data_IF_889445502491
#
_entry.id   IF_889445502491
#
_cell.length_a   1.000
_cell.length_b   1.000
_cell.length_c   1.000
_cell.angle_alpha   90.00
_cell.angle_beta   90.00
_cell.angle_gamma   90.00
#
_symmetry.space_group_name_H-M   'P 1'
#
loop_
_entity.id
_entity.type
_entity.pdbx_description
1 polymer ?
#
# COMPACT_ATOMS: atom_id res chain seq x y z
N UNK A 1 44.65 -34.31 44.21
CA UNK A 1 45.26 -33.57 43.21
C UNK A 1 43.55 -33.20 42.69
N UNK A 2 43.04 -32.12 42.86
CA UNK A 2 42.03 -31.73 42.27
C UNK A 2 42.62 -30.80 40.84
N UNK A 3 41.47 -31.70 39.45
CA UNK A 3 41.57 -30.61 38.61
C UNK A 3 40.44 -29.82 38.29
N UNK A 4 40.89 -28.54 38.04
CA UNK A 4 39.66 -27.95 37.70
C UNK A 4 39.48 -28.00 36.06
N UNK A 5 38.42 -28.13 35.38
CA UNK A 5 38.08 -27.94 33.71
C UNK A 5 37.45 -26.82 33.56
N UNK A 6 38.33 -25.86 32.79
CA UNK A 6 37.48 -24.53 32.29
C UNK A 6 36.96 -24.67 31.23
N UNK A 7 35.42 -24.45 31.35
CA UNK A 7 34.58 -24.68 30.09
C UNK A 7 35.06 -23.00 29.54
N UNK A 8 35.53 -23.01 28.25
CA UNK A 8 35.41 -21.80 27.32
C UNK A 8 34.18 -21.81 26.92
N UNK A 9 33.27 -20.49 26.95
CA UNK A 9 32.59 -20.33 26.32
C UNK A 9 33.06 -19.66 24.93
N UNK A 10 32.82 -20.18 23.78
CA UNK A 10 32.96 -19.17 22.04
C UNK A 10 31.43 -18.71 22.08
N UNK A 11 31.91 -17.56 22.29
CA UNK A 11 30.22 -16.46 21.95
C UNK A 11 30.23 -16.66 20.26
N UNK A 12 29.20 -17.20 19.66
CA UNK A 12 28.96 -16.61 18.48
C UNK A 12 28.41 -15.64 17.97
N UNK A 13 29.36 -14.36 17.73
CA UNK A 13 28.49 -13.20 17.34
C UNK A 13 28.23 -13.73 16.25
N UNK A 14 26.53 -13.57 16.11
CA UNK A 14 26.04 -13.60 14.50
C UNK A 14 25.88 -11.80 14.27
N UNK A 15 26.42 -11.77 13.20
CA UNK A 15 25.92 -9.85 12.93
C UNK A 15 24.90 -10.29 11.62
N UNK A 16 23.68 -9.83 12.71
CA UNK A 16 22.93 -9.41 11.93
C UNK A 16 23.21 -8.37 10.82
N UNK A 17 23.19 -8.41 9.65
CA UNK A 17 23.60 -7.56 8.42
C UNK A 17 22.01 -7.30 8.58
N UNK A 18 21.67 -6.10 9.03
CA UNK A 18 20.41 -5.31 8.67
C UNK A 18 20.75 -4.61 7.59
N UNK A 19 20.43 -5.03 6.24
CA UNK A 19 20.38 -3.90 4.92
C UNK A 19 20.06 -2.50 5.21
N UNK A 20 20.65 -1.65 5.27
CA UNK A 20 20.37 -0.23 5.53
C UNK A 20 20.06 0.10 4.66
N UNK A 21 18.34 0.21 4.76
CA UNK A 21 17.65 0.92 3.39
C UNK A 21 18.27 2.15 3.35
N UNK A 22 19.29 2.53 2.28
CA UNK A 22 19.85 3.96 2.26
C UNK A 22 18.27 5.46 1.89
N UNK A 23 18.18 5.91 3.15
CA UNK A 23 17.35 6.89 2.90
C UNK A 23 17.83 7.69 1.30
N UNK A 24 16.75 8.66 0.98
CA UNK A 24 16.63 9.27 -0.04
C UNK A 24 17.92 10.62 0.33
N UNK A 25 18.45 10.69 -0.50
CA UNK A 25 19.63 12.17 -0.22
C UNK A 25 18.83 12.95 -0.01
N UNK A 26 17.92 13.69 -0.65
CA UNK A 26 16.92 14.85 -0.02
C UNK A 26 15.68 14.96 0.23
N UNK A 27 15.21 14.96 1.37
CA UNK A 27 13.49 15.20 1.35
C UNK A 27 13.01 16.40 0.86
N UNK A 28 11.89 16.58 0.02
CA UNK A 28 11.59 17.57 -0.74
C UNK A 28 10.11 17.53 0.33
N UNK A 29 9.62 18.99 0.46
CA UNK A 29 8.25 19.53 0.99
C UNK A 29 7.50 18.88 -0.13
N UNK A 30 6.16 18.03 0.17
CA UNK A 30 5.02 17.39 -0.67
C UNK A 30 3.93 18.21 -0.87
N UNK A 31 3.67 19.50 -0.21
CA UNK A 31 2.77 19.97 0.20
C UNK A 31 2.48 21.15 -1.15
N UNK A 32 3.37 21.70 -1.91
CA UNK A 32 3.82 22.76 -2.55
C UNK A 32 3.61 21.59 -3.92
N UNK A 33 4.01 22.43 -5.56
CA UNK A 33 3.97 22.45 -6.70
C UNK A 33 5.46 21.36 -6.95
N UNK A 34 4.91 20.41 -7.77
CA UNK A 34 6.33 19.27 -8.07
C UNK A 34 7.77 20.53 -8.30
N UNK A 35 8.36 19.79 -8.23
CA UNK A 35 9.97 20.67 -8.98
C UNK A 35 10.06 19.42 -9.79
N UNK A 36 10.07 20.03 -11.18
CA UNK A 36 10.67 19.01 -12.29
C UNK A 36 12.17 18.47 -12.75
N UNK A 37 12.26 17.68 -13.37
CA UNK A 37 13.79 17.02 -13.68
C UNK A 37 13.60 16.72 -15.49
N UNK A 38 14.38 16.93 -16.06
CA UNK A 38 14.93 15.91 -17.28
C UNK A 38 15.09 14.74 -17.14
N UNK A 39 15.19 13.49 -17.86
CA UNK A 39 15.74 12.53 -17.58
C UNK A 39 17.33 12.35 -17.41
N UNK A 40 17.97 12.92 -18.28
CA UNK A 40 19.41 13.37 -18.01
C UNK A 40 19.95 13.92 -16.76
N UNK A 41 19.13 15.10 -15.92
CA UNK A 41 19.51 15.84 -14.82
C UNK A 41 19.05 14.24 -13.70
N UNK A 42 17.83 13.60 -13.86
CA UNK A 42 17.77 12.29 -12.59
C UNK A 42 18.23 11.30 -13.18
N UNK A 43 19.37 11.61 -13.67
CA UNK A 43 20.30 9.84 -14.24
C UNK A 43 19.06 9.18 -14.51
N UNK A 44 18.28 9.12 -15.61
CA UNK A 44 17.32 8.44 -16.13
C UNK A 44 17.90 8.46 -17.86
N UNK A 45 17.95 7.08 -18.51
CA UNK A 45 18.18 7.37 -19.65
C UNK A 45 16.72 7.86 -20.45
N UNK A 46 16.81 9.07 -21.08
CA UNK A 46 15.77 9.45 -22.32
C UNK A 46 15.21 8.31 -22.99
N UNK A 47 16.09 7.36 -24.19
CA UNK A 47 15.38 6.90 -24.90
C UNK A 47 14.63 5.51 -24.09
N UNK A 48 15.68 5.14 -23.31
CA UNK A 48 14.86 3.78 -22.99
C UNK A 48 13.46 4.37 -21.65
N UNK A 49 13.45 5.32 -20.97
CA UNK A 49 12.67 6.24 -20.54
C UNK A 49 11.18 6.53 -21.73
N UNK A 50 11.34 6.83 -23.10
CA UNK A 50 10.86 6.65 -24.29
C UNK A 50 10.39 5.43 -24.32
N UNK A 51 10.87 4.18 -24.36
CA UNK A 51 10.46 3.26 -24.64
C UNK A 51 9.53 2.50 -24.03
N UNK A 52 9.62 3.03 -22.48
CA UNK A 52 8.46 2.58 -21.75
C UNK A 52 7.44 2.85 -21.71
N UNK A 53 7.36 4.54 -22.08
CA UNK A 53 5.91 5.35 -22.41
C UNK A 53 5.41 4.90 -23.63
N UNK A 54 6.48 4.46 -24.99
CA UNK A 54 5.49 3.40 -26.11
C UNK A 54 4.71 2.60 -25.71
N UNK A 55 5.55 1.53 -24.32
CA UNK A 55 5.11 0.84 -24.17
C UNK A 55 3.40 0.56 -23.44
N UNK A 56 3.88 1.91 -22.41
CA UNK A 56 2.45 2.31 -21.61
C UNK A 56 0.97 2.96 -22.69
N UNK A 57 1.60 3.35 -24.22
CA UNK A 57 0.48 3.82 -24.53
C UNK A 57 0.07 2.89 -25.44
N UNK A 58 0.65 1.23 -25.35
CA UNK A 58 0.14 0.36 -26.11
C UNK A 58 -0.40 -0.54 -25.52
N UNK A 59 -0.62 -0.52 -24.17
CA UNK A 59 -0.66 -1.16 -23.05
C UNK A 59 -2.52 -0.63 -23.20
N UNK A 60 -3.12 -1.69 -23.59
CA UNK A 60 -4.89 -1.35 -24.09
C UNK A 60 -5.76 -0.55 -23.09
N UNK A 61 -4.98 -0.71 -21.59
CA UNK A 61 -5.81 0.41 -20.43
C UNK A 61 -5.31 0.74 -19.97
N UNK A 62 -3.67 1.33 -19.79
CA UNK A 62 -3.02 2.31 -19.72
C UNK A 62 -3.81 3.36 -19.45
N UNK A 63 -3.66 4.43 -18.21
CA UNK A 63 -4.54 5.61 -18.22
C UNK A 63 -3.30 6.57 -17.91
N UNK A 64 -2.13 6.37 -16.89
CA UNK A 64 -0.80 7.23 -16.49
C UNK A 64 -0.04 6.41 -16.49
N UNK A 65 1.13 7.37 -16.51
CA UNK A 65 2.57 7.32 -15.81
C UNK A 65 3.04 8.20 -15.40
N UNK A 66 3.49 8.03 -14.48
CA UNK A 66 4.44 9.10 -13.61
C UNK A 66 5.56 8.47 -13.39
N UNK A 67 6.91 9.47 -13.54
CA UNK A 67 8.29 8.92 -12.46
C UNK A 67 8.43 9.79 -11.86
N UNK A 68 8.85 10.14 -10.42
CA UNK A 68 9.94 11.22 -9.61
C UNK A 68 10.96 10.27 -9.28
N UNK A 69 11.80 11.10 -9.23
CA UNK A 69 13.41 10.40 -9.03
C UNK A 69 14.15 11.46 -8.17
N UNK A 70 14.30 11.30 -6.91
CA UNK A 70 15.14 12.34 -6.40
C UNK A 70 13.84 13.33 -5.70
N UNK A 71 12.96 13.13 -5.24
CA UNK A 71 11.88 13.91 -5.12
C UNK A 71 11.61 14.62 -6.12
N UNK A 72 11.75 14.61 -7.46
CA UNK A 72 11.69 15.58 -8.79
C UNK A 72 10.76 14.92 -9.44
N UNK A 73 9.83 15.37 -10.06
CA UNK A 73 8.93 14.75 -11.13
C UNK A 73 9.83 14.87 -12.36
N UNK A 74 10.07 13.84 -13.16
CA UNK A 74 10.88 13.23 -14.50
C UNK A 74 9.80 13.16 -15.38
N UNK A 75 8.86 12.31 -14.99
CA UNK A 75 7.63 12.02 -16.15
C UNK A 75 6.38 12.00 -16.07
N UNK A 76 5.64 12.78 -17.17
CA UNK A 76 3.78 12.93 -16.35
C UNK A 76 3.60 12.42 -17.73
N UNK A 77 2.74 11.28 -17.93
CA UNK A 77 2.07 11.00 -19.27
C UNK A 77 0.87 10.18 -19.28
N UNK A 78 -0.51 10.46 -19.50
CA UNK A 78 -1.53 10.30 -19.49
C UNK A 78 -1.83 9.61 -20.94
N UNK A 79 -3.04 8.38 -20.94
CA UNK A 79 -3.16 8.13 -21.75
C UNK A 79 -5.13 7.43 -21.92
N UNK A 80 -5.81 7.29 -23.39
CA UNK A 80 -6.56 6.85 -23.36
C UNK A 80 -7.94 8.29 -22.83
N UNK A 81 -7.61 9.49 -23.03
CA UNK A 81 -8.22 10.75 -23.09
C UNK A 81 -8.17 11.20 -21.13
N UNK A 82 -7.48 10.34 -20.07
CA UNK A 82 -7.31 10.90 -19.42
C UNK A 82 -6.14 11.95 -19.04
N UNK A 83 -6.23 12.88 -18.36
CA UNK A 83 -5.58 14.35 -17.50
C UNK A 83 -4.93 14.10 -16.35
N UNK A 84 -4.00 15.39 -16.10
CA UNK A 84 -3.91 15.50 -14.86
C UNK A 84 -4.71 16.02 -13.31
N UNK A 85 -5.86 15.88 -13.82
CA UNK A 85 -6.86 16.29 -13.22
C UNK A 85 -7.90 15.03 -13.33
N UNK A 86 -7.70 14.29 -13.62
CA UNK A 86 -8.46 12.83 -13.90
C UNK A 86 -8.29 11.71 -12.38
N UNK A 87 -9.10 11.84 -11.71
CA UNK A 87 -9.27 10.78 -10.93
C UNK A 87 -9.48 9.44 -10.83
N UNK A 88 -8.51 8.94 -10.53
CA UNK A 88 -8.47 7.11 -10.92
C UNK A 88 -8.61 6.29 -9.63
N UNK A 89 -10.37 5.55 -9.87
CA UNK A 89 -10.45 4.58 -8.63
C UNK A 89 -9.13 3.71 -8.57
N UNK A 90 -8.54 3.85 -7.76
CA UNK A 90 -6.93 2.81 -7.35
C UNK A 90 -7.33 1.09 -6.78
N UNK A 91 -8.17 1.44 -6.56
CA UNK A 91 -9.14 0.11 -5.55
C UNK A 91 -8.22 -0.27 -4.54
N UNK A 92 -7.60 -1.42 -4.53
CA UNK A 92 -6.86 -2.03 -3.54
C UNK A 92 -5.03 -0.90 -2.97
N UNK A 93 -5.06 -0.05 -4.04
CA UNK A 93 -3.80 0.90 -3.30
C UNK A 93 -4.52 1.45 -2.18
N UNK A 94 -5.75 1.64 -1.74
CA UNK A 94 -6.84 2.18 -0.55
C UNK A 94 -6.21 1.90 0.28
N UNK A 95 -6.02 0.29 0.56
CA UNK A 95 -5.35 -0.18 1.76
C UNK A 95 -4.02 -0.23 2.46
N UNK A 96 -3.11 0.10 1.43
CA UNK A 96 -1.96 1.18 1.62
C UNK A 96 -1.99 2.38 2.29
N UNK A 97 -3.02 2.99 2.47
CA UNK A 97 -3.24 4.57 2.81
C UNK A 97 -3.69 4.49 3.70
N UNK A 98 -4.80 3.25 3.87
CA UNK A 98 -5.54 2.39 5.65
C UNK A 98 -4.49 2.08 6.33
N UNK A 99 -3.23 1.84 5.77
CA UNK A 99 -2.10 1.55 7.08
C UNK A 99 -1.58 2.25 7.58
N UNK A 100 -1.16 4.19 6.69
CA UNK A 100 -1.25 4.62 7.05
C UNK A 100 -1.79 5.54 8.33
N UNK A 101 -3.66 5.60 8.07
CA UNK A 101 -4.13 5.88 9.17
C UNK A 101 -3.99 5.47 10.75
N UNK A 102 -3.73 3.81 10.28
CA UNK A 102 -4.06 3.68 11.72
C UNK A 102 -2.84 3.84 12.35
N UNK A 103 -1.34 3.71 11.75
CA UNK A 103 -0.19 4.24 12.23
C UNK A 103 -0.41 5.90 12.90
N UNK A 104 -0.96 6.49 12.21
CA UNK A 104 -0.99 7.87 12.28
C UNK A 104 -2.40 8.26 13.52
N UNK A 105 -3.75 6.85 13.73
CA UNK A 105 -4.29 6.78 14.91
C UNK A 105 -3.58 6.74 16.39
N UNK A 106 -2.41 5.60 15.99
CA UNK A 106 -1.44 4.92 17.14
C UNK A 106 -0.57 5.60 17.33
N UNK A 107 -0.30 6.87 17.00
CA UNK A 107 0.66 7.92 17.19
C UNK A 107 0.07 8.93 17.79
N UNK A 108 -1.33 9.29 17.31
CA UNK A 108 -2.28 10.06 17.98
C UNK A 108 -3.06 9.70 19.61
N UNK A 109 -2.66 8.40 19.42
CA UNK A 109 -3.25 7.81 21.18
C UNK A 109 -4.31 7.47 20.97
N UNK A 110 -4.98 6.94 19.90
CA UNK A 110 -6.67 6.80 19.75
C UNK A 110 -6.49 5.56 19.33
N UNK A 111 -6.02 4.55 18.82
CA UNK A 111 -5.54 3.13 19.63
C UNK A 111 -4.14 2.82 19.96
N UNK A 112 -4.32 2.20 20.81
CA UNK A 112 -3.12 1.43 21.76
C UNK A 112 -2.34 1.15 21.30
N UNK A 113 -2.50 0.22 19.74
CA UNK A 113 -1.21 -0.51 18.97
C UNK A 113 -1.62 -1.46 18.05
N UNK A 114 -1.27 -2.20 17.73
CA UNK A 114 -1.51 -3.37 16.84
C UNK A 114 -2.19 -4.86 17.87
N UNK A 115 -1.85 -4.73 19.01
CA UNK A 115 -2.80 -5.55 19.68
C UNK A 115 -3.93 -5.28 19.86
N UNK A 116 -4.28 -4.06 19.77
CA UNK A 116 -5.69 -3.73 20.19
C UNK A 116 -6.69 -4.52 19.44
N UNK A 117 -8.11 -5.15 20.27
CA UNK A 117 -8.62 -5.96 19.84
C UNK A 117 -9.96 -5.08 19.49
N UNK A 118 -10.23 -5.02 17.77
CA UNK A 118 -11.64 -4.62 17.44
C UNK A 118 -12.62 -4.58 17.74
N UNK A 119 -13.53 -5.47 18.66
CA UNK A 119 -14.27 -5.72 19.12
C UNK A 119 -14.50 -4.26 20.40
N UNK A 120 -13.52 -3.78 20.78
CA UNK A 120 -13.81 -2.26 21.53
C UNK A 120 -13.91 -0.88 21.14
N UNK A 121 -14.16 -1.27 19.38
CA UNK A 121 -14.04 0.08 18.65
C UNK A 121 -15.28 -0.67 17.65
N UNK A 122 -16.09 -1.37 17.84
CA UNK A 122 -17.51 -1.78 16.88
C UNK A 122 -18.50 -1.27 17.28
N UNK A 123 -19.03 -0.90 19.03
CA UNK A 123 -20.35 -0.58 19.38
C UNK A 123 -21.59 -1.71 19.17
N UNK A 124 -20.75 -3.33 19.07
CA UNK A 124 -21.17 -4.21 18.20
C UNK A 124 -21.78 -4.91 19.95
N UNK A 125 -23.59 -5.13 19.96
CA UNK A 125 -24.20 -5.88 20.80
C UNK A 125 -23.20 -6.94 21.88
N UNK A 126 -23.57 -7.62 23.06
CA UNK A 126 -23.13 -8.71 23.65
C UNK A 126 -23.02 -9.47 23.03
N UNK A 127 -23.94 -9.89 21.82
CA UNK A 127 -24.23 -11.02 20.99
C UNK A 127 -23.08 -11.10 20.05
N UNK A 128 -22.07 -10.69 19.75
CA UNK A 128 -20.53 -10.94 18.94
C UNK A 128 -19.94 -12.19 19.55
N UNK A 129 -19.59 -12.92 18.05
CA UNK A 129 -18.69 -13.74 18.95
C UNK A 129 -17.39 -13.59 19.19
N UNK A 130 -17.19 -14.15 20.01
CA UNK A 130 -15.80 -13.72 20.83
C UNK A 130 -14.63 -14.24 20.33
N UNK A 131 -14.87 -14.49 19.27
CA UNK A 131 -13.48 -14.84 18.18
C UNK A 131 -13.30 -13.16 17.56
N UNK A 132 -14.53 -12.76 17.06
CA UNK A 132 -14.42 -11.65 16.25
C UNK A 132 -13.99 -10.71 17.15
N UNK A 133 -15.00 -10.51 18.66
CA UNK A 133 -14.74 -9.21 19.19
C UNK A 133 -12.47 -9.15 19.84
N UNK A 134 -12.14 -10.81 19.81
CA UNK A 134 -10.70 -10.73 19.60
C UNK A 134 -9.69 -11.03 18.72
N UNK A 135 -10.19 -10.68 17.69
CA UNK A 135 -9.81 -10.31 16.49
C UNK A 135 -8.88 -8.50 16.62
N UNK A 136 -7.75 -8.92 16.52
CA UNK A 136 -6.78 -7.52 16.23
C UNK A 136 -6.13 -6.48 15.26
N UNK A 137 -5.95 -5.63 15.41
CA UNK A 137 -5.37 -4.81 14.23
C UNK A 137 -4.10 -5.15 13.52
N UNK A 138 -3.32 -5.67 14.26
CA UNK A 138 -2.26 -6.46 13.34
C UNK A 138 -3.14 -7.39 12.60
N UNK A 139 -3.73 -8.34 12.96
CA UNK A 139 -4.49 -9.17 12.08
C UNK A 139 -5.04 -9.05 10.94
N UNK A 140 -5.51 -7.42 11.53
CA UNK A 140 -6.59 -7.14 10.04
C UNK A 140 -5.20 -6.31 8.54
N UNK A 141 -4.47 -5.82 9.57
CA UNK A 141 -3.60 -5.01 8.99
C UNK A 141 -2.26 -6.06 8.05
N UNK A 142 -2.20 -7.50 8.36
CA UNK A 142 -1.36 -8.87 8.16
C UNK A 142 -2.42 -9.42 7.11
N UNK A 143 -3.57 -9.07 6.87
CA UNK A 143 -4.77 -10.66 6.54
C UNK A 143 -4.76 -11.67 6.85
N UNK A 144 -4.40 -11.54 8.18
CA UNK A 144 -4.49 -12.79 9.21
C UNK A 144 -5.60 -13.43 9.71
N UNK A 145 -7.05 -12.28 9.93
CA UNK A 145 -7.56 -12.39 11.05
C UNK A 145 -8.35 -14.02 11.15
N UNK A 146 -8.67 -14.81 10.07
CA UNK A 146 -9.12 -15.97 9.46
C UNK A 146 -10.63 -16.05 9.09
N UNK A 147 -11.12 -15.09 8.74
CA UNK A 147 -12.32 -14.97 8.11
C UNK A 147 -12.10 -15.73 7.00
N UNK A 148 -13.19 -17.06 6.67
CA UNK A 148 -13.27 -18.01 5.55
C UNK A 148 -13.76 -16.56 4.39
N UNK A 149 -12.86 -16.45 3.34
CA UNK A 149 -12.87 -15.64 2.22
C UNK A 149 -12.28 -16.33 0.96
N UNK A 150 -12.76 -15.74 -0.03
CA UNK A 150 -11.96 -16.06 -1.67
C UNK A 150 -12.52 -14.79 -2.01
N UNK A 151 -11.67 -13.93 -2.70
CA UNK A 151 -12.20 -12.55 -3.54
C UNK A 151 -11.00 -13.13 -4.59
N UNK A 152 -10.35 -13.77 -4.54
CA UNK A 152 -8.86 -13.96 -6.01
C UNK A 152 -9.45 -14.48 -6.86
N UNK A 153 -10.10 -15.87 -6.61
CA UNK A 153 -10.77 -16.90 -7.17
C UNK A 153 -12.76 -17.21 -6.99
N UNK A 154 -12.80 -16.25 -5.80
CA UNK A 154 -14.48 -16.61 -5.81
C UNK A 154 -15.16 -15.35 -6.00
N UNK A 155 -16.21 -14.99 -5.09
CA UNK A 155 -17.41 -13.90 -5.66
C UNK A 155 -17.21 -13.51 -4.13
N UNK A 156 -16.62 -13.53 -3.24
CA UNK A 156 -16.83 -12.79 -1.83
C UNK A 156 -16.66 -11.09 -1.78
N UNK A 157 -15.97 -10.64 -2.71
CA UNK A 157 -15.97 -9.53 -3.12
C UNK A 157 -17.24 -8.72 -3.36
N UNK A 158 -17.51 -9.27 -4.58
CA UNK A 158 -19.36 -8.84 -5.16
C UNK A 158 -20.20 -9.01 -4.48
N UNK A 159 -20.12 -10.09 -3.57
CA UNK A 159 -21.38 -10.45 -2.63
C UNK A 159 -21.06 -9.38 -1.11
N UNK A 160 -20.10 -9.02 -0.92
CA UNK A 160 -19.90 -8.25 -0.14
C UNK A 160 -19.87 -6.66 -0.44
N UNK A 161 -20.03 -6.08 -1.48
CA UNK A 161 -20.22 -4.76 -1.92
C UNK A 161 -21.22 -4.35 -2.23
N UNK A 162 -22.15 -5.72 -2.40
CA UNK A 162 -23.98 -5.65 -2.44
C UNK A 162 -24.31 -5.72 -1.14
N UNK A 163 -23.43 -5.77 0.00
CA UNK A 163 -24.67 -6.21 1.11
C UNK A 163 -25.06 -4.98 1.94
N UNK A 164 -26.44 -4.99 2.45
CA UNK A 164 -26.69 -3.74 3.00
C UNK A 164 -25.92 -3.59 4.27
N UNK A 165 -25.26 -4.31 5.33
CA UNK A 165 -24.32 -4.31 5.74
C UNK A 165 -23.12 -4.90 5.74
N UNK A 166 -21.90 -3.89 5.53
CA UNK A 166 -20.98 -4.23 5.18
C UNK A 166 -20.07 -5.20 6.30
N UNK A 167 -19.97 -4.55 7.41
CA UNK A 167 -19.51 -5.45 8.41
C UNK A 167 -20.06 -6.63 8.87
N UNK A 168 -21.36 -6.72 9.18
CA UNK A 168 -22.04 -7.90 9.57
C UNK A 168 -21.84 -8.88 8.65
N UNK A 169 -21.60 -8.57 7.13
CA UNK A 169 -21.26 -9.42 6.18
C UNK A 169 -20.31 -10.31 6.43
N UNK A 170 -19.13 -10.03 7.31
CA UNK A 170 -17.85 -9.91 7.30
C UNK A 170 -18.27 -11.11 8.77
N UNK A 171 -18.44 -10.27 9.42
CA UNK A 171 -18.84 -11.37 10.80
C UNK A 171 -19.49 -12.35 10.92
N UNK A 172 -20.79 -12.50 9.96
CA UNK A 172 -21.20 -14.04 9.76
C UNK A 172 -20.57 -14.65 9.03
N UNK A 173 -18.80 -14.72 8.61
CA UNK A 173 -18.20 -15.38 8.54
C UNK A 173 -17.87 -16.49 9.22
N UNK A 174 -17.46 -17.65 9.10
CA UNK A 174 -16.90 -18.25 10.00
C UNK A 174 -15.19 -17.84 10.06
N UNK A 175 -14.82 -18.02 11.54
CA UNK A 175 -13.25 -17.51 11.59
C UNK A 175 -12.41 -18.86 10.62
N UNK A 176 -12.29 -19.79 10.25
CA UNK A 176 -11.22 -21.23 9.78
C UNK A 176 -9.74 -21.02 10.28
N UNK A 177 -9.39 -19.84 9.97
CA UNK A 177 -8.06 -19.69 9.89
C UNK A 177 -6.99 -18.96 9.93
N UNK A 178 -6.98 -18.35 11.52
CA UNK A 178 -6.46 -17.64 12.19
C UNK A 178 -5.38 -17.52 12.29
N UNK A 179 -3.90 -16.50 11.85
CA UNK A 179 -2.60 -16.52 11.90
C UNK A 179 -2.39 -16.89 10.17
N UNK A 180 -3.34 -17.02 9.35
CA UNK A 180 -3.09 -17.54 8.17
C UNK A 180 -3.67 -16.41 6.91
N UNK A 181 -2.53 -15.95 6.28
CA UNK A 181 -2.64 -14.85 5.36
C UNK A 181 -4.00 -15.62 4.37
N UNK A 182 -4.98 -14.59 4.04
CA UNK A 182 -6.02 -14.87 3.54
C UNK A 182 -6.57 -13.13 2.95
N UNK A 183 -6.02 -12.39 1.66
CA UNK A 183 -6.09 -11.23 1.13
C UNK A 183 -7.95 -11.09 1.02
N UNK A 184 -8.35 -10.08 1.93
CA UNK A 184 -9.78 -9.93 2.48
C UNK A 184 -9.91 -8.59 2.63
N UNK A 185 -10.79 -7.70 1.60
CA UNK A 185 -11.09 -6.64 1.73
C UNK A 185 -11.90 -6.16 2.51
N UNK A 186 -12.68 -6.60 2.98
CA UNK A 186 -14.06 -6.51 3.88
C UNK A 186 -12.79 -6.28 5.09
N UNK A 187 -12.15 -7.23 5.63
CA UNK A 187 -11.15 -7.15 6.88
C UNK A 187 -10.63 -6.09 7.04
N UNK A 188 -10.34 -5.02 5.34
CA UNK A 188 -9.60 -3.75 5.76
C UNK A 188 -10.42 -2.85 5.64
N UNK A 189 -11.85 -3.14 5.53
CA UNK A 189 -13.08 -2.31 5.02
C UNK A 189 -12.87 -1.99 7.21
N UNK A 190 -13.35 -2.97 7.71
CA UNK A 190 -13.75 -3.34 9.08
C UNK A 190 -12.70 -2.77 9.77
N UNK A 191 -11.42 -2.54 9.67
CA UNK A 191 -10.20 -2.03 10.08
C UNK A 191 -10.67 -0.28 9.88
N UNK A 192 -10.95 0.25 8.71
CA UNK A 192 -12.11 1.66 8.45
C UNK A 192 -12.43 1.92 9.51
N UNK A 193 -13.53 1.34 9.66
CA UNK A 193 -14.21 1.30 10.96
C UNK A 193 -13.74 1.42 12.34
N UNK A 194 -13.11 0.46 12.64
CA UNK A 194 -11.87 0.61 14.07
C UNK A 194 -11.51 1.93 14.12
N UNK A 195 -10.68 2.80 12.94
CA UNK A 195 -10.27 3.65 13.02
C UNK A 195 -10.98 4.99 13.59
N UNK A 196 -12.04 4.69 12.55
CA UNK A 196 -13.38 6.25 12.65
C UNK A 196 -13.53 6.33 13.88
N UNK A 197 -14.06 5.04 14.93
CA UNK A 197 -14.66 4.69 16.43
C UNK A 197 -13.35 5.00 16.78
N UNK A 198 -12.46 4.66 16.74
CA UNK A 198 -11.19 5.41 17.67
C UNK A 198 -10.66 6.85 17.71
N UNK A 199 -11.00 7.11 16.16
CA UNK A 199 -10.31 8.85 16.44
C UNK A 199 -12.10 9.89 16.70
N UNK A 200 -13.35 8.80 16.73
CA UNK A 200 -14.42 9.97 16.94
C UNK A 200 -14.72 11.20 15.80
N UNK A 201 -14.04 10.86 14.63
CA UNK A 201 -14.30 11.65 13.04
C UNK A 201 -14.49 10.97 12.32
N UNK A 202 -15.02 11.36 10.89
CA UNK A 202 -15.67 10.54 10.17
C UNK A 202 -14.21 10.17 9.25
N UNK A 203 -14.29 8.92 8.89
CA UNK A 203 -12.55 8.39 8.24
C UNK A 203 -12.17 9.00 7.47
N UNK A 204 -12.65 9.69 6.53
CA UNK A 204 -12.36 10.21 4.90
C UNK A 204 -11.68 12.14 5.55
N UNK A 205 -12.86 12.26 6.67
CA UNK A 205 -12.23 13.92 7.14
C UNK A 205 -10.60 13.67 8.05
N UNK A 206 -10.86 12.45 8.69
CA UNK A 206 -9.26 12.20 9.30
C UNK A 206 -8.08 12.35 8.29
N UNK A 207 -8.75 11.46 7.46
CA UNK A 207 -7.35 11.32 6.24
C UNK A 207 -7.29 12.94 5.56
N UNK A 208 -8.25 13.17 5.32
CA UNK A 208 -7.49 14.47 4.80
C UNK A 208 -6.84 15.41 6.03
N UNK A 209 -7.23 15.51 6.98
CA UNK A 209 -6.86 16.60 8.15
C UNK A 209 -5.19 15.85 8.20
N UNK A 210 -5.09 14.46 8.78
CA UNK A 210 -4.24 13.90 9.07
C UNK A 210 -2.50 13.01 8.11
N UNK A 211 -3.37 12.97 6.44
CA UNK A 211 -2.03 12.47 5.82
C UNK A 211 -2.00 13.27 4.25
N UNK A 212 -3.86 13.74 4.27
CA UNK A 212 -3.61 14.20 2.48
C UNK A 212 -3.12 15.73 2.15
N UNK A 213 -3.79 16.62 3.06
CA UNK A 213 -3.36 18.17 3.33
C UNK A 213 -1.91 18.42 3.63
N UNK A 214 -1.48 17.69 4.35
CA UNK A 214 0.22 17.56 5.01
C UNK A 214 1.02 17.33 3.95
N UNK A 215 0.80 16.66 2.71
CA UNK A 215 1.46 16.13 1.43
C UNK A 215 0.91 17.05 0.14
N UNK A 216 -0.20 17.96 0.40
CA UNK A 216 -0.60 18.47 -0.94
C UNK A 216 -1.27 17.60 -1.60
N UNK A 217 -2.06 16.42 -1.37
CA UNK A 217 -3.37 16.26 -2.06
C UNK A 217 -4.63 16.72 -1.28
N UNK A 218 -5.31 17.08 -2.02
CA UNK A 218 -6.87 18.38 -1.84
C UNK A 218 -7.95 17.47 -2.80
N UNK A 219 -7.27 16.20 -3.41
CA UNK A 219 -8.23 15.96 -4.68
C UNK A 219 -8.91 14.52 -4.27
N UNK A 220 -8.51 14.24 -3.17
CA UNK A 220 -8.97 12.87 -2.96
C UNK A 220 -10.84 12.48 -2.68
N UNK A 221 -11.22 11.34 -3.71
CA UNK A 221 -12.45 11.27 -3.10
C UNK A 221 -13.02 9.40 -2.62
N UNK A 222 -13.70 9.20 -1.88
CA UNK A 222 -14.13 8.00 -0.90
C UNK A 222 -15.09 7.35 -1.79
N UNK A 223 -15.37 6.40 -2.39
CA UNK A 223 -16.86 5.47 -1.94
C UNK A 223 -17.45 5.36 -0.72
N UNK A 224 -18.40 6.11 -0.59
CA UNK A 224 -19.50 5.93 0.20
C UNK A 224 -19.86 4.62 0.24
N UNK A 225 -20.22 3.88 1.16
CA UNK A 225 -20.76 2.66 1.92
C UNK A 225 -22.37 3.06 2.41
N UNK A 226 -23.35 1.96 2.89
CA UNK A 226 -24.35 2.33 3.42
C UNK A 226 -23.68 3.01 4.93
N UNK A 227 -24.68 3.62 5.78
CA UNK A 227 -24.31 4.31 6.46
C UNK A 227 -23.19 4.98 6.71
N UNK A 228 -23.33 6.01 5.76
CA UNK A 228 -21.82 7.32 5.65
C UNK A 228 -20.95 6.55 5.51
N UNK A 229 -19.88 5.14 6.10
CA UNK A 229 -19.12 4.85 6.09
C UNK A 229 -18.40 4.70 4.80
N UNK A 230 -17.05 5.06 4.44
CA UNK A 230 -16.31 4.78 3.59
C UNK A 230 -15.72 3.15 3.44
N UNK A 231 -15.64 3.03 2.12
CA UNK A 231 -15.25 1.82 1.66
C UNK A 231 -13.40 1.43 2.05
N UNK A 232 -13.33 1.22 3.28
CA UNK A 232 -11.60 1.19 3.50
C UNK A 232 -10.49 0.07 2.34
N UNK A 233 -11.23 -0.91 2.11
CA UNK A 233 -10.79 -1.92 1.04
C UNK A 233 -10.45 -1.27 -0.19
N UNK A 234 -11.17 -0.54 -0.88
CA UNK A 234 -11.22 -0.08 -1.96
C UNK A 234 -11.34 1.12 -2.70
N UNK A 235 -12.14 1.83 -2.17
CA UNK A 235 -12.69 3.21 -1.96
C UNK A 235 -12.04 4.46 -2.25
N UNK A 236 -10.86 4.63 -2.73
CA UNK A 236 -10.18 6.06 -3.33
C UNK A 236 -10.42 5.98 -4.74
N UNK A 237 -10.25 7.58 -4.94
CA UNK A 237 -10.01 7.88 -6.20
C UNK A 237 -8.69 9.07 -6.13
N UNK A 238 -7.98 8.49 -6.79
CA UNK A 238 -6.42 9.66 -6.68
C UNK A 238 -6.43 10.51 -7.75
N UNK A 239 -5.60 11.86 -8.17
CA UNK A 239 -5.11 12.22 -9.07
C UNK A 239 -3.63 11.43 -9.06
N UNK A 240 -3.28 11.15 -10.60
CA UNK A 240 -2.01 10.26 -10.71
C UNK A 240 -0.73 11.24 -10.05
N UNK A 241 -0.70 12.65 -9.69
CA UNK A 241 0.01 13.52 -9.04
C UNK A 241 -0.24 13.09 -7.48
N UNK A 242 -1.18 12.60 -6.94
CA UNK A 242 -1.72 13.03 -5.76
C UNK A 242 -1.24 11.51 -5.20
N UNK A 243 -1.26 9.96 -6.14
CA UNK A 243 -0.44 8.82 -6.29
C UNK A 243 1.13 8.94 -5.97
N UNK A 244 1.68 9.96 -6.69
CA UNK A 244 3.18 10.04 -6.39
C UNK A 244 3.58 10.86 -5.48
N UNK A 245 3.06 11.68 -4.82
CA UNK A 245 2.79 12.81 -3.55
C UNK A 245 2.94 11.23 -2.13
N UNK A 246 2.04 10.66 -2.55
CA UNK A 246 2.06 9.30 -0.89
C UNK A 246 3.01 8.47 -1.87
N UNK A 247 3.27 8.10 -2.37
CA UNK A 247 4.67 7.19 -2.57
C UNK A 247 5.88 7.89 -2.32
N UNK A 248 6.08 8.92 -2.58
CA UNK A 248 7.12 9.79 -2.03
C UNK A 248 6.93 10.39 -0.89
N UNK A 249 6.16 10.21 0.09
CA UNK A 249 6.05 10.40 1.37
C UNK A 249 6.67 8.97 2.09
N UNK A 250 6.10 8.00 1.60
CA UNK A 250 6.90 6.46 1.91
C UNK A 250 8.28 6.31 1.89
N UNK A 251 8.67 6.91 0.46
CA UNK A 251 10.07 7.02 -0.06
C UNK A 251 10.82 7.88 0.73
N UNK A 252 10.58 9.04 1.42
CA UNK A 252 10.82 9.64 2.59
C UNK A 252 10.81 9.23 3.76
N UNK A 253 10.06 7.91 4.06
CA UNK A 253 9.78 7.49 5.83
C UNK A 253 8.81 8.31 6.16
N UNK A 254 8.20 9.25 6.00
CA UNK A 254 6.93 9.61 6.16
C UNK A 254 7.05 11.48 6.26
N UNK A 255 7.93 11.62 6.04
CA UNK A 255 8.70 13.28 5.59
C UNK A 255 7.88 13.99 4.55
N UNK A 256 7.62 15.12 4.73
CA UNK A 256 7.31 16.16 3.68
C UNK A 256 8.13 17.21 4.54
N UNK A 257 9.35 18.19 3.59
CA UNK A 257 10.27 18.78 4.22
C UNK A 257 10.68 18.61 5.50
N UNK A 258 10.26 19.35 6.42
CA UNK A 258 10.94 19.19 7.44
C UNK A 258 9.67 18.50 8.77
N UNK A 259 8.40 18.04 8.04
CA UNK A 259 7.46 17.64 8.69
C UNK A 259 7.39 16.36 9.03
N UNK A 260 7.21 15.67 9.91
CA UNK A 260 7.08 14.27 9.99
C UNK A 260 5.49 13.90 10.01
N UNK A 261 5.15 13.48 8.53
CA UNK A 261 3.68 13.38 8.63
C UNK A 261 3.31 12.00 9.16
N UNK A 262 4.12 11.13 8.33
CA UNK A 262 3.89 9.33 9.47
C UNK A 262 4.87 9.10 9.92
N UNK A 263 4.81 8.54 11.10
CA UNK A 263 5.94 7.99 11.67
C UNK A 263 6.95 7.04 11.33
N UNK A 264 8.05 7.54 11.30
CA UNK A 264 9.13 7.11 10.44
C UNK A 264 9.32 5.58 10.95
N UNK A 265 9.26 5.07 12.18
CA UNK A 265 8.86 3.78 12.32
C UNK A 265 7.84 3.02 11.92
N UNK A 266 6.44 3.96 11.94
CA UNK A 266 5.32 3.09 11.28
C UNK A 266 5.41 2.51 9.66
N UNK A 267 6.10 3.77 8.78
CA UNK A 267 6.56 3.78 7.72
C UNK A 267 7.30 2.39 7.63
N UNK A 268 8.68 2.49 8.65
CA UNK A 268 9.25 1.28 8.24
C UNK A 268 8.38 -0.65 8.64
N UNK A 269 8.08 -0.23 9.35
CA UNK A 269 6.81 -1.33 9.96
C UNK A 269 5.84 -2.17 9.21
N UNK A 270 5.19 -0.79 8.05
CA UNK A 270 4.35 -1.14 7.14
C UNK A 270 4.94 -1.49 5.82
N UNK A 271 6.26 -1.47 5.65
CA UNK A 271 6.67 -1.84 4.44
C UNK A 271 8.00 -3.00 4.77
N UNK A 272 7.51 -3.64 6.28
CA UNK A 272 8.65 -4.85 6.74
C UNK A 272 7.60 -5.72 5.90
N UNK A 273 8.40 -7.29 5.52
CA UNK A 273 8.03 -8.57 5.40
C UNK A 273 7.27 -9.30 6.80
N UNK A 274 6.06 -9.44 6.73
CA UNK A 274 5.68 -10.09 7.90
C UNK A 274 5.45 -11.25 7.34
N UNK A 275 5.46 -11.78 6.92
CA UNK A 275 5.77 -13.98 6.45
C UNK A 275 7.30 -14.03 5.95
N UNK A 276 7.54 -15.81 5.85
CA UNK A 276 8.33 -16.49 5.75
C UNK A 276 8.13 -16.77 4.16
N UNK A 277 7.44 -16.64 3.78
CA UNK A 277 6.94 -16.92 2.01
C UNK A 277 7.47 -16.35 1.25
N UNK A 278 7.71 -16.19 0.10
CA UNK A 278 8.14 -15.53 -0.94
C UNK A 278 7.25 -15.97 -2.07
N UNK A 279 6.76 -15.41 -3.35
CA UNK A 279 5.85 -15.44 -4.14
C UNK A 279 6.54 -14.28 -5.64
N UNK A 280 6.74 -15.25 -6.77
CA UNK A 280 6.72 -14.18 -8.30
C UNK A 280 5.50 -14.17 -8.59
N UNK A 281 5.80 -12.78 -8.68
CA UNK A 281 4.13 -12.04 -9.47
C UNK A 281 4.75 -10.64 -10.94
N UNK A 282 4.32 -11.94 -11.32
CA UNK A 282 4.64 -10.52 -12.91
C UNK A 282 6.04 -10.79 -13.37
N UNK A 283 6.59 -9.29 -13.31
CA UNK A 283 8.09 -9.66 -13.64
C UNK A 283 8.95 -9.69 -11.97
N UNK A 284 8.10 -9.38 -11.60
CA UNK A 284 8.69 -9.42 -10.04
C UNK A 284 8.87 -10.43 -9.08
N UNK A 285 10.15 -10.83 -8.23
CA UNK A 285 10.40 -11.90 -7.96
C UNK A 285 10.61 -11.45 -5.87
N UNK A 286 10.17 -12.24 -5.03
CA UNK A 286 10.38 -12.14 -3.87
C UNK A 286 9.42 -11.46 -3.29
N UNK A 287 8.19 -11.07 -3.68
CA UNK A 287 6.91 -10.77 -3.27
C UNK A 287 6.51 -11.27 -2.21
N UNK A 288 6.32 -10.71 -1.45
CA UNK A 288 5.72 -10.78 0.13
C UNK A 288 4.79 -9.42 0.97
N UNK A 289 3.48 -9.84 1.39
CA UNK A 289 3.21 -9.26 2.36
C UNK A 289 3.55 -8.09 3.73
N UNK A 290 3.47 -7.02 4.21
CA UNK A 290 3.54 -6.11 5.05
C UNK A 290 2.33 -5.55 5.89
N UNK A 291 2.17 -4.71 6.41
CA UNK A 291 0.68 -4.25 7.05
C UNK A 291 0.15 -3.29 5.72
N UNK A 292 -0.61 -4.20 4.73
CA UNK A 292 -1.35 -3.83 3.61
C UNK A 292 -0.27 -2.82 2.28
N UNK A 293 0.95 -3.46 2.44
CA UNK A 293 1.83 -2.94 1.92
C UNK A 293 2.44 -4.45 1.29
N UNK A 294 2.46 -4.13 -0.23
CA UNK A 294 3.70 -5.45 -0.95
C UNK A 294 4.92 -4.96 -0.67
N UNK A 295 5.58 -5.67 -0.56
CA UNK A 295 7.28 -5.47 -0.69
C UNK A 295 7.68 -6.82 -1.43
N UNK A 296 9.13 -6.20 -2.12
CA UNK A 296 9.79 -7.61 -2.62
C UNK A 296 11.09 -6.95 -2.39
N UNK A 297 11.77 -8.40 -2.14
CA UNK A 297 13.29 -8.24 -1.85
C UNK A 297 14.25 -9.07 -2.98
N UNK A 298 13.32 -9.61 -3.78
CA UNK A 298 14.38 -10.14 -4.84
C UNK A 298 14.44 -9.47 -6.15
N UNK A 299 15.49 -10.22 -6.95
CA UNK A 299 15.34 -9.33 -8.89
C UNK A 299 13.69 -9.27 -9.28
N UNK A 300 13.87 -8.04 -10.38
CA UNK A 300 15.31 -7.15 -10.79
C UNK A 300 15.71 -5.90 -9.13
N UNK A 301 15.10 -5.60 -8.32
CA UNK A 301 14.95 -4.78 -7.87
C UNK A 301 14.24 -4.91 -6.66
N UNK A 302 14.72 -4.71 -5.13
CA UNK A 302 13.82 -4.35 -4.00
C UNK A 302 13.35 -3.47 -4.17
N UNK A 303 11.86 -3.44 -3.84
CA UNK A 303 10.94 -2.55 -3.99
C UNK A 303 9.92 -2.52 -2.75
N UNK A 304 8.71 -1.80 -2.92
CA UNK A 304 7.82 -1.43 -2.16
C UNK A 304 6.96 -0.93 -2.73
N UNK A 305 5.14 -1.52 -2.42
CA UNK A 305 4.37 -1.32 -3.45
C UNK A 305 3.13 -1.36 -2.92
N UNK A 306 1.89 -0.51 -3.46
CA UNK A 306 0.67 -0.33 -3.41
C UNK A 306 0.06 -1.06 -5.04
N UNK A 307 -0.18 -2.08 -4.59
CA UNK A 307 -1.33 -2.44 -5.77
C UNK A 307 -2.54 -2.76 -6.02
N UNK A 308 -3.61 -2.70 -6.97
CA UNK A 308 -4.96 -2.50 -6.73
C UNK A 308 -5.01 -3.02 -8.49
N UNK A 309 -6.49 -3.88 -8.10
CA UNK A 309 -7.22 -4.46 -9.47
C UNK A 309 -7.16 -3.92 -10.99
N UNK A 310 -6.02 -4.56 -11.41
CA UNK A 310 -6.31 -3.90 -12.95
C UNK A 310 -5.00 -3.68 -13.18
N UNK A 311 -3.92 -3.51 -12.03
CA UNK A 311 -2.86 -2.82 -12.56
C UNK A 311 -2.55 -1.04 -12.25
N UNK A 312 -3.20 -0.89 -10.82
CA UNK A 312 -2.82 0.26 -10.40
C UNK A 312 -1.75 0.14 -9.85
N UNK A 313 -0.48 1.19 -9.46
CA UNK A 313 0.41 0.57 -8.92
C UNK A 313 0.83 1.71 -8.35
N UNK A 314 1.27 2.48 -7.17
CA UNK A 314 2.37 3.11 -6.72
C UNK A 314 3.80 2.31 -6.11
N UNK A 315 4.79 2.27 -6.89
CA UNK A 315 5.52 1.34 -6.97
C UNK A 315 6.78 2.38 -6.29
N UNK A 316 7.72 2.10 -5.15
CA UNK A 316 8.62 2.86 -4.93
C UNK A 316 9.73 1.73 -4.23
N UNK A 317 11.17 2.42 -4.83
CA UNK A 317 12.49 2.05 -4.90
C UNK A 317 13.34 2.40 -4.14
N UNK A 318 13.54 2.27 -2.96
CA UNK A 318 14.57 3.06 -2.06
C UNK A 318 15.99 3.41 -2.80
N UNK A 319 16.05 1.83 -3.16
CA UNK A 319 18.10 2.28 -3.76
C UNK A 319 17.88 2.95 -5.09
N UNK A 320 17.20 3.48 -5.56
CA UNK A 320 17.35 4.06 -7.02
C UNK A 320 16.78 5.55 -6.42
N UNK A 321 16.49 6.12 -5.15
CA UNK A 321 15.25 7.32 -5.06
C UNK A 321 14.41 7.69 -5.83
N UNK A 322 13.64 6.21 -6.54
CA UNK A 322 12.08 6.42 -7.36
C UNK A 322 11.34 6.12 -6.68
N UNK A 323 10.26 6.56 -7.50
CA UNK A 323 8.99 6.55 -7.20
C UNK A 323 7.83 6.59 -8.64
N UNK A 324 6.96 5.49 -8.76
CA UNK A 324 6.97 5.33 -10.12
C UNK A 324 5.50 5.12 -10.08
N UNK A 325 4.02 5.75 -10.53
CA UNK A 325 3.11 5.57 -10.20
C UNK A 325 2.11 4.83 -11.74
N UNK A 326 1.47 4.06 -11.80
CA UNK A 326 1.19 3.47 -12.98
C UNK A 326 -0.66 3.43 -13.12
N UNK A 327 -1.72 4.15 -14.04
CA UNK A 327 -2.96 3.79 -13.30
C UNK A 327 -3.80 3.25 -14.77
N UNK A 328 -4.87 2.32 -14.41
CA UNK A 328 -5.22 1.82 -15.82
C UNK A 328 -7.03 1.63 -15.38
N UNK A 329 -7.76 1.42 -16.93
CA UNK A 329 -9.36 1.47 -16.62
C UNK A 329 -9.49 0.14 -16.50
N UNK A 330 -9.56 0.06 -15.53
CA UNK A 330 -9.98 -1.32 -14.68
C UNK A 330 -11.93 -1.80 -14.97
N UNK A 331 -12.30 -0.63 -15.05
CA UNK A 331 -14.02 -0.53 -15.39
C UNK A 331 -13.83 -1.32 -16.73
N UNK A 332 -15.28 -2.51 -16.51
CA UNK A 332 -16.03 -3.61 -17.39
C UNK A 332 -14.72 -4.48 -17.69
N UNK A 333 -13.48 -4.60 -16.77
CA UNK A 333 -12.43 -5.93 -16.78
C UNK A 333 -13.94 -7.13 -16.14
N UNK A 334 -13.31 -8.29 -16.66
CA UNK A 334 -14.10 -9.77 -16.40
C UNK A 334 -12.98 -10.26 -15.24
N UNK A 335 -13.16 -10.91 -14.41
CA UNK A 335 -12.33 -11.69 -13.50
C UNK A 335 -11.53 -12.48 -14.19
N UNK A 336 -10.10 -12.62 -13.99
CA UNK A 336 -9.21 -13.87 -14.58
C UNK A 336 -8.51 -13.12 -14.97
N UNK A 337 -8.07 -14.09 -16.55
CA UNK A 337 -7.25 -13.88 -17.48
C UNK A 337 -7.30 -12.07 -17.72
N UNK A 338 -7.84 -11.50 -18.21
CA UNK A 338 -7.95 -10.06 -18.29
C UNK A 338 -7.57 -9.06 -17.74
N UNK A 339 -7.97 -9.52 -16.52
CA UNK A 339 -7.23 -8.17 -15.17
C UNK A 339 -5.83 -8.83 -15.20
N UNK A 340 -5.21 -10.30 -15.11
CA UNK A 340 -3.99 -10.30 -15.06
C UNK A 340 -3.34 -9.81 -16.02
N UNK A 341 -3.49 -10.07 -17.18
CA UNK A 341 -3.08 -9.68 -18.47
C UNK A 341 -3.31 -7.71 -18.46
N UNK A 342 -3.41 -7.60 -18.34
CA UNK A 342 -3.77 -6.19 -18.19
C UNK A 342 -2.63 -5.59 -16.53
N UNK A 343 -2.94 -6.48 -15.50
CA UNK A 343 -1.42 -6.24 -14.57
C UNK A 343 0.01 -6.35 -14.73
N UNK A 344 0.14 -7.54 -15.55
CA UNK A 344 1.38 -7.74 -15.88
C UNK A 344 1.88 -6.87 -16.70
N UNK A 345 1.10 -6.42 -18.15
CA UNK A 345 1.35 -5.39 -19.31
C UNK A 345 2.01 -4.10 -18.20
N UNK A 346 1.12 -3.09 -16.74
CA UNK A 346 1.58 -2.23 -16.58
C UNK A 346 2.58 -2.40 -15.58
N UNK A 347 2.48 -3.59 -14.81
CA UNK A 347 4.04 -3.94 -14.21
C UNK A 347 5.27 -3.88 -15.11
N UNK A 348 5.03 -4.73 -16.40
CA UNK A 348 6.47 -4.54 -17.00
C UNK A 348 6.58 -3.69 -17.11
N UNK A 349 5.65 -2.66 -17.63
CA UNK A 349 5.93 -0.80 -17.94
C UNK A 349 6.88 -0.40 -16.90
N UNK A 350 6.71 -0.69 -15.40
CA UNK A 350 7.65 -0.30 -14.54
C UNK A 350 8.81 -0.92 -14.31
N UNK A 351 8.96 -2.70 -14.19
CA UNK A 351 9.91 -3.52 -13.95
C UNK A 351 10.72 -3.87 -14.97
N UNK A 352 10.17 -3.76 -16.45
CA UNK A 352 11.15 -4.22 -17.60
C UNK A 352 11.79 -2.51 -18.68
N UNK A 353 10.82 -1.45 -17.84
CA UNK A 353 10.75 -0.34 -18.85
C UNK A 353 11.40 0.89 -18.39
N UNK A 354 10.99 0.82 -16.73
CA UNK A 354 11.37 2.12 -16.20
C UNK A 354 12.46 2.17 -15.32
N UNK A 355 12.75 0.81 -14.44
CA UNK A 355 13.55 0.32 -13.52
C UNK A 355 15.20 0.43 -14.14
N UNK A 356 15.07 -0.66 -15.86
CA UNK A 356 16.28 -0.52 -16.42
C UNK A 356 16.42 0.94 -17.03
N UNK A 357 15.88 1.67 -16.95
CA UNK A 357 16.70 2.63 -17.87
C UNK A 357 17.14 4.02 -16.80
N UNK A 358 16.93 3.48 -15.32
CA UNK A 358 17.64 4.72 -14.26
C UNK A 358 18.94 3.83 -13.98
N UNK A 359 20.38 4.45 -13.81
CA UNK A 359 21.60 4.67 -13.74
C UNK A 359 22.01 4.96 -12.21
#
# INVERSE_FOLDING_TARGET
>A
MRGVVTLGIVGLLVSLGCGESTAPTTVVDLSGPWTRATPAEAGIDATALAQAVNAASTASRCRSLLVARHGRLVLERYFGGADSATRFDVRSVTKSVMSSLVGLAIARGSLPGVSAAVGSYLGLPDTLDAGDRAVTVGQLLTMTSGYSWNETSGNDYNLWILSPDHVQFLLDRPQINAGSFTYNSAAVHLLGVVVQDAVTVPLAAFADTVLFQPVGITSAQWEALENGTVNGGSGIALTGRDLLRYGQLVLQRGRSGNHQVVPAEWVAAMTTPQFGWRETDGPQHGVIYGYLWWTADGPPVSAVFAWGYGGQFIYVVPSLDLVVVATTAWQGMTQGAQSAAVTDSTWSVIVDGVIPAVH
#
